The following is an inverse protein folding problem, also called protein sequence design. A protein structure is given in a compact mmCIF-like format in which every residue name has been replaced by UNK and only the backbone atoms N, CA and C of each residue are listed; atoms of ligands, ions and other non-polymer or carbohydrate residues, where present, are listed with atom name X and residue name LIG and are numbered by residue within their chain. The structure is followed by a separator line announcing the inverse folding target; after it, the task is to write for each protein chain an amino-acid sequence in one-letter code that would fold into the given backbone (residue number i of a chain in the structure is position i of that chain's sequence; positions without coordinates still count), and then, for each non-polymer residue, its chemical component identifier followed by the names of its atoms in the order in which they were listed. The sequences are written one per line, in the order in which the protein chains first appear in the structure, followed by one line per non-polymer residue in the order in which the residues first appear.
data_IF_510485626344
#
_entry.id   IF_510485626344
#
_cell.length_a   1.000
_cell.length_b   1.000
_cell.length_c   1.000
_cell.angle_alpha   90.00
_cell.angle_beta   90.00
_cell.angle_gamma   90.00
#
_symmetry.space_group_name_H-M   'P 1'
#
loop_
_entity.id
_entity.type
_entity.pdbx_description
1 polymer ?
#
# COMPACT_ATOMS: atom_id res chain seq x y z
N UNK A 1 -10.89 43.04 16.90
CA UNK A 1 -11.57 43.27 15.60
C UNK A 1 -10.91 42.37 14.31
N UNK A 2 -11.31 41.65 13.53
CA UNK A 2 -11.07 40.93 12.80
C UNK A 2 -10.41 41.94 11.79
N UNK A 3 -9.13 41.44 11.22
CA UNK A 3 -8.41 42.16 10.22
C UNK A 3 -9.20 41.15 8.81
N UNK A 4 -10.29 41.21 8.11
CA UNK A 4 -10.62 40.65 6.83
C UNK A 4 -9.90 41.44 5.65
N UNK A 5 -8.63 40.55 5.08
CA UNK A 5 -7.93 39.98 4.04
C UNK A 5 -8.79 40.57 2.96
N UNK A 6 -9.32 41.33 1.89
CA UNK A 6 -9.83 42.03 0.72
C UNK A 6 -8.88 41.41 -0.57
N UNK A 7 -9.03 40.25 -1.17
CA UNK A 7 -8.74 39.39 -2.28
C UNK A 7 -9.19 40.32 -3.50
N UNK A 8 -8.59 41.18 -4.14
CA UNK A 8 -8.98 41.61 -5.37
C UNK A 8 -9.05 40.27 -6.56
N UNK A 9 -10.14 40.27 -7.04
CA UNK A 9 -10.53 39.64 -8.06
C UNK A 9 -10.02 40.57 -8.94
N UNK A 10 -9.14 40.13 -9.94
CA UNK A 10 -9.05 40.50 -10.99
C UNK A 10 -7.12 39.96 -11.98
N UNK A 11 -7.65 38.31 -12.07
CA UNK A 11 -7.05 37.89 -12.65
C UNK A 11 -7.07 38.21 -14.35
N UNK A 12 -6.46 38.62 -15.29
CA UNK A 12 -5.78 38.95 -16.70
C UNK A 12 -6.57 37.51 -17.57
N UNK A 13 -7.70 37.81 -18.03
CA UNK A 13 -7.83 36.94 -19.48
C UNK A 13 -7.40 35.76 -19.85
N UNK A 14 -7.89 34.82 -19.83
CA UNK A 14 -8.02 33.46 -20.19
C UNK A 14 -7.70 34.00 -22.09
N UNK A 15 -6.47 33.82 -22.43
CA UNK A 15 -5.76 34.07 -23.38
C UNK A 15 -6.10 32.48 -24.19
N UNK A 16 -7.35 32.44 -25.16
CA UNK A 16 -7.45 31.37 -25.74
C UNK A 16 -6.84 30.99 -26.97
N UNK A 17 -5.38 29.95 -26.76
CA UNK A 17 -5.11 30.07 -27.35
C UNK A 17 -5.64 29.01 -28.54
N UNK A 18 -5.96 29.60 -29.56
CA UNK A 18 -6.51 28.81 -30.83
C UNK A 18 -5.14 28.51 -31.12
N UNK A 19 -4.74 27.36 -30.89
CA UNK A 19 -3.82 26.58 -31.95
C UNK A 19 -4.11 26.26 -33.39
N UNK A 20 -3.27 27.51 -34.28
CA UNK A 20 -3.14 27.20 -35.25
C UNK A 20 -2.85 26.13 -35.75
N UNK A 21 -3.30 25.12 -36.44
CA UNK A 21 -2.67 23.50 -36.70
C UNK A 21 -1.99 24.33 -38.55
N UNK A 22 -0.63 24.44 -37.61
CA UNK A 22 0.35 24.42 -39.41
C UNK A 22 0.47 23.29 -39.53
N UNK A 23 -0.42 22.96 -40.83
CA UNK A 23 -0.25 22.02 -41.25
C UNK A 23 1.45 22.15 -42.60
N UNK A 24 2.37 21.54 -41.42
CA UNK A 24 3.98 20.90 -41.55
C UNK A 24 3.98 19.86 -42.24
N UNK A 25 3.57 19.50 -43.08
CA UNK A 25 3.61 17.60 -43.53
C UNK A 25 5.15 17.17 -43.94
N UNK A 26 6.28 17.78 -43.26
CA UNK A 26 7.72 17.61 -43.23
C UNK A 26 7.91 16.34 -42.29
N UNK A 27 8.91 15.31 -42.86
CA UNK A 27 9.27 14.40 -42.05
C UNK A 27 9.17 15.28 -40.02
N UNK A 28 10.01 15.97 -39.99
CA UNK A 28 9.86 16.78 -38.44
C UNK A 28 8.64 17.43 -38.13
N UNK A 29 7.70 17.54 -38.61
CA UNK A 29 6.28 17.29 -38.45
C UNK A 29 5.85 16.41 -37.56
N UNK A 30 6.05 15.06 -38.69
CA UNK A 30 5.59 13.90 -38.48
C UNK A 30 5.98 13.36 -36.60
N UNK A 31 7.58 13.44 -36.65
CA UNK A 31 8.27 13.04 -35.95
C UNK A 31 7.15 14.14 -34.35
N UNK A 32 7.21 15.33 -34.85
CA UNK A 32 6.83 15.95 -33.51
C UNK A 32 5.50 15.54 -32.93
N UNK A 33 4.56 15.19 -34.18
CA UNK A 33 2.96 14.63 -33.91
C UNK A 33 3.11 13.56 -33.39
N UNK A 34 4.50 11.98 -33.23
CA UNK A 34 4.43 11.37 -32.64
C UNK A 34 4.79 11.15 -31.43
N UNK A 35 5.40 12.38 -31.29
CA UNK A 35 6.47 12.50 -29.76
C UNK A 35 5.08 12.90 -28.50
N UNK A 36 4.70 13.97 -29.65
CA UNK A 36 3.16 14.24 -28.39
C UNK A 36 2.17 13.32 -28.30
N UNK A 37 1.95 12.59 -29.42
CA UNK A 37 1.28 10.91 -29.28
C UNK A 37 1.35 10.27 -27.96
N UNK A 38 2.92 10.30 -28.17
CA UNK A 38 3.46 9.29 -27.31
C UNK A 38 3.33 9.89 -25.66
N UNK A 39 3.53 10.76 -25.15
CA UNK A 39 3.66 11.62 -23.90
C UNK A 39 2.30 11.64 -23.66
N UNK A 40 1.33 11.45 -24.56
CA UNK A 40 -0.10 11.85 -23.75
C UNK A 40 -0.96 10.38 -23.83
N UNK A 41 -0.27 9.08 -24.50
CA UNK A 41 -0.27 8.21 -24.11
C UNK A 41 0.30 7.47 -22.64
N UNK A 42 1.55 7.98 -22.12
CA UNK A 42 2.17 7.68 -20.90
C UNK A 42 1.27 7.95 -19.50
N UNK A 43 0.16 8.54 -20.17
CA UNK A 43 -0.66 9.24 -18.20
C UNK A 43 -1.82 8.53 -18.21
N UNK A 44 -1.83 7.28 -18.90
CA UNK A 44 -3.09 6.69 -18.77
C UNK A 44 -3.37 5.37 -17.84
N UNK A 45 -2.51 4.91 -17.26
CA UNK A 45 -2.08 3.99 -16.64
C UNK A 45 -2.86 3.93 -15.07
N UNK A 46 -3.45 5.04 -14.70
CA UNK A 46 -4.19 4.62 -13.48
C UNK A 46 -5.75 4.76 -13.75
N UNK A 47 -5.52 3.05 -14.29
CA UNK A 47 -7.58 2.45 -14.00
C UNK A 47 -7.10 1.61 -12.99
N UNK A 48 -7.13 2.24 -11.75
CA UNK A 48 -7.49 0.88 -10.84
C UNK A 48 -8.66 -0.11 -11.12
N UNK A 49 -8.27 -1.10 -11.46
CA UNK A 49 -9.38 -2.69 -12.00
C UNK A 49 -9.63 -3.04 -10.11
N UNK A 50 -10.48 -2.40 -9.18
CA UNK A 50 -11.44 -2.75 -8.37
C UNK A 50 -12.51 -3.22 -9.26
N UNK A 51 -11.98 -4.77 -9.49
CA UNK A 51 -13.11 -5.73 -9.87
C UNK A 51 -13.34 -6.21 -8.54
N UNK A 52 -14.36 -6.18 -7.81
CA UNK A 52 -14.88 -6.82 -6.51
C UNK A 52 -16.14 -7.88 -7.22
N UNK A 53 -15.90 -8.76 -7.16
CA UNK A 53 -16.73 -10.57 -7.02
C UNK A 53 -17.35 -10.36 -5.78
N UNK A 54 -18.51 -10.82 -5.61
CA UNK A 54 -19.37 -11.27 -4.52
C UNK A 54 -19.61 -12.54 -4.59
N UNK A 55 -19.72 -13.43 -3.52
CA UNK A 55 -20.08 -14.69 -3.28
C UNK A 55 -19.67 -15.85 -4.04
N UNK A 56 -19.02 -16.85 -3.12
CA UNK A 56 -18.98 -17.64 -2.81
C UNK A 56 -17.65 -18.70 -2.40
N UNK A 57 -18.64 -19.39 -1.29
CA UNK A 57 -17.34 -20.61 -0.48
C UNK A 57 -15.63 -20.87 -0.59
N UNK A 58 -14.81 -20.15 -1.30
CA UNK A 58 -13.81 -20.20 -0.97
C UNK A 58 -13.02 -19.80 0.00
N UNK A 59 -12.64 -21.16 0.43
CA UNK A 59 -11.46 -21.89 1.37
C UNK A 59 -10.67 -21.00 0.63
N UNK A 60 -9.70 -19.98 0.89
CA UNK A 60 -8.90 -19.35 -0.02
C UNK A 60 -7.75 -20.43 0.66
N UNK A 61 -6.90 -21.28 -0.19
CA UNK A 61 -5.61 -21.49 -0.09
C UNK A 61 -4.87 -20.27 0.12
N UNK A 62 -4.06 -20.73 1.27
CA UNK A 62 -2.85 -19.27 1.64
C UNK A 62 -1.54 -19.73 0.59
N UNK A 63 -2.01 -19.83 -0.63
CA UNK A 63 -0.96 -19.61 -1.42
C UNK A 63 -0.79 -18.60 -2.68
N UNK A 64 -2.16 -17.78 -2.69
CA UNK A 64 -2.33 -16.79 -3.73
C UNK A 64 -1.64 -15.68 -3.05
N UNK A 65 -1.47 -15.42 -1.70
CA UNK A 65 -0.41 -14.41 -1.67
C UNK A 65 0.93 -14.22 -1.95
N UNK A 66 1.67 -13.91 -2.92
CA UNK A 66 2.70 -13.67 -3.26
C UNK A 66 3.95 -14.19 -2.40
N UNK A 67 4.14 -15.68 -2.15
CA UNK A 67 4.71 -16.58 -0.46
C UNK A 67 5.24 -15.54 0.38
N UNK A 68 4.30 -15.36 1.66
CA UNK A 68 5.56 -14.16 2.36
C UNK A 68 6.25 -15.49 2.87
N UNK A 69 7.19 -14.81 2.94
CA UNK A 69 8.87 -15.40 3.24
C UNK A 69 8.50 -15.92 3.99
N UNK A 70 8.60 -17.62 4.23
CA UNK A 70 8.38 -18.22 5.02
C UNK A 70 9.68 -17.88 6.14
N UNK A 71 8.84 -18.25 7.26
CA UNK A 71 9.78 -17.27 8.94
C UNK A 71 10.54 -18.77 9.38
N UNK A 72 11.55 -18.71 9.89
CA UNK A 72 11.61 -19.52 10.96
C UNK A 72 12.52 -19.15 12.02
N UNK A 73 11.56 -19.59 12.95
CA UNK A 73 11.74 -19.17 14.62
C UNK A 73 12.93 -19.48 15.23
N UNK A 74 13.39 -18.42 15.47
CA UNK A 74 15.15 -18.84 16.17
C UNK A 74 15.01 -18.55 18.01
N UNK A 75 13.89 -17.93 18.30
CA UNK A 75 13.70 -17.54 19.82
C UNK A 75 11.95 -18.28 20.12
N UNK A 76 11.59 -18.62 21.33
CA UNK A 76 10.68 -19.21 21.51
C UNK A 76 10.66 -18.99 23.40
N UNK A 77 9.23 -18.60 23.47
CA UNK A 77 8.89 -18.13 24.88
C UNK A 77 7.30 -18.91 25.57
N UNK A 78 7.28 -19.44 26.09
CA UNK A 78 6.24 -20.05 27.22
C UNK A 78 5.36 -18.86 27.26
N UNK A 79 3.98 -18.75 27.06
CA UNK A 79 3.33 -17.66 28.00
C UNK A 79 3.69 -17.71 29.79
N UNK A 80 3.50 -16.97 30.23
CA UNK A 80 2.94 -17.38 31.62
C UNK A 80 2.25 -16.68 32.34
N UNK A 81 1.58 -17.20 33.30
CA UNK A 81 0.56 -16.81 34.21
C UNK A 81 0.70 -15.00 34.56
N UNK A 82 -0.57 -14.15 33.66
CA UNK A 82 -0.90 -12.61 33.66
C UNK A 82 -0.31 -11.78 32.33
N UNK A 83 0.58 -12.84 31.70
CA UNK A 83 1.11 -11.78 30.26
C UNK A 83 0.20 -12.14 29.48
N UNK A 84 0.21 -11.10 28.50
CA UNK A 84 -0.53 -11.25 27.33
C UNK A 84 -0.18 -10.79 25.77
N UNK A 85 -0.52 -10.74 24.84
CA UNK A 85 0.45 -11.05 23.55
C UNK A 85 0.76 -9.32 23.59
N UNK A 86 0.67 -8.34 24.08
CA UNK A 86 1.18 -7.21 24.16
C UNK A 86 2.40 -7.02 24.87
N UNK A 87 2.15 -7.69 26.03
CA UNK A 87 3.49 -7.38 27.51
C UNK A 87 4.55 -8.89 26.88
N UNK A 88 4.23 -9.67 26.39
CA UNK A 88 5.04 -10.58 25.57
C UNK A 88 5.44 -10.09 24.19
N UNK A 89 5.24 -9.35 23.63
CA UNK A 89 5.25 -9.05 22.14
C UNK A 89 6.63 -7.74 23.05
N UNK A 90 6.42 -6.83 23.85
CA UNK A 90 7.27 -6.24 24.65
C UNK A 90 8.81 -6.57 25.18
N UNK A 91 8.60 -7.63 25.91
CA UNK A 91 9.71 -8.79 26.47
C UNK A 91 10.64 -9.12 24.90
N UNK A 92 9.92 -9.12 24.17
CA UNK A 92 10.99 -9.35 22.87
C UNK A 92 11.59 -8.30 22.20
N UNK A 93 11.26 -7.00 22.57
CA UNK A 93 11.44 -5.86 21.99
C UNK A 93 10.35 -5.75 20.45
N UNK A 94 9.23 -6.18 20.29
CA UNK A 94 8.50 -6.16 19.00
C UNK A 94 7.68 -5.22 19.64
N UNK A 95 7.03 -5.16 18.54
CA UNK A 95 5.84 -4.63 18.17
C UNK A 95 4.49 -5.51 18.06
N UNK A 96 3.33 -4.96 18.77
CA UNK A 96 2.20 -6.56 18.42
C UNK A 96 1.99 -6.87 16.86
N UNK A 97 1.95 -6.14 16.25
CA UNK A 97 2.34 -6.35 15.00
C UNK A 97 2.90 -7.42 14.43
N UNK A 98 4.42 -7.04 15.06
CA UNK A 98 5.51 -7.74 14.38
C UNK A 98 5.49 -9.56 14.76
N UNK A 99 4.67 -9.04 16.24
CA UNK A 99 4.52 -10.21 17.29
C UNK A 99 3.12 -11.35 16.43
N UNK A 100 2.35 -10.58 15.64
CA UNK A 100 1.47 -11.77 15.36
C UNK A 100 1.68 -12.23 13.62
N UNK A 101 2.71 -11.39 13.29
CA UNK A 101 3.16 -12.11 12.19
C UNK A 101 4.66 -13.02 12.51
N UNK A 102 5.14 -13.04 13.49
CA UNK A 102 5.47 -14.03 13.78
C UNK A 102 4.84 -15.49 14.16
N UNK A 103 3.50 -15.14 14.46
CA UNK A 103 2.49 -16.18 15.41
C UNK A 103 1.30 -16.13 14.71
N UNK A 104 1.07 -16.30 13.53
CA UNK A 104 -0.46 -15.77 12.95
C UNK A 104 -1.27 -17.21 13.10
N UNK A 105 -1.26 -18.07 13.64
CA UNK A 105 -2.01 -18.55 14.47
C UNK A 105 -2.54 -18.81 15.93
N UNK A 106 -1.86 -17.30 16.13
CA UNK A 106 -2.35 -17.15 17.99
C UNK A 106 -3.57 -16.02 18.14
N UNK A 107 -4.48 -16.87 18.77
CA UNK A 107 -5.66 -15.99 18.72
C UNK A 107 -5.35 -15.21 20.54
N UNK A 108 -5.39 -13.90 20.82
CA UNK A 108 -4.94 -13.27 22.00
C UNK A 108 -6.00 -12.98 22.73
N UNK A 109 -6.83 -12.98 22.33
CA UNK A 109 -8.35 -13.63 23.64
C UNK A 109 -8.20 -14.96 23.95
N UNK A 110 -7.36 -15.85 23.59
CA UNK A 110 -7.55 -17.40 24.05
C UNK A 110 -6.62 -18.16 24.29
N UNK A 111 -5.80 -17.04 24.76
CA UNK A 111 -3.88 -17.90 25.08
C UNK A 111 -4.19 -18.34 26.21
N UNK A 112 -2.97 -19.07 26.69
CA UNK A 112 -3.31 -20.00 28.16
C UNK A 112 -1.21 -20.16 28.36
N UNK A 113 -1.08 -20.23 29.78
CA UNK A 113 -0.08 -20.48 30.13
C UNK A 113 0.32 -21.69 29.60
N UNK A 114 1.87 -21.50 28.93
CA UNK A 114 2.58 -22.76 28.62
C UNK A 114 2.12 -22.69 27.07
N UNK A 115 1.34 -22.14 26.39
CA UNK A 115 1.53 -21.74 24.89
C UNK A 115 2.58 -21.34 24.70
N UNK A 116 3.40 -21.31 23.25
CA UNK A 116 4.90 -21.46 22.92
C UNK A 116 4.39 -20.31 21.27
N UNK A 117 5.29 -19.07 21.55
CA UNK A 117 5.49 -18.16 21.03
C UNK A 117 6.53 -17.55 20.34
N UNK A 118 6.70 -17.22 19.08
CA UNK A 118 8.08 -17.02 18.76
C UNK A 118 8.16 -15.50 19.31
N UNK A 119 9.13 -14.98 19.75
CA UNK A 119 10.28 -14.00 19.72
C UNK A 119 11.11 -13.16 19.06
N UNK A 120 11.27 -14.27 18.03
CA UNK A 120 12.51 -13.61 17.01
C UNK A 120 12.58 -14.55 15.89
N UNK A 121 12.63 -13.99 14.39
CA UNK A 121 11.81 -14.90 13.45
C UNK A 121 13.12 -14.35 12.34
N UNK A 122 14.05 -15.50 11.57
CA UNK A 122 14.68 -15.01 10.11
C UNK A 122 13.92 -15.77 8.95
N UNK A 123 13.67 -14.88 7.99
CA UNK A 123 13.69 -15.81 6.93
C UNK A 123 14.47 -16.87 6.50
N UNK A 124 13.79 -17.98 6.14
CA UNK A 124 14.48 -19.26 6.21
C UNK A 124 15.24 -18.94 4.49
#
# INVERSE_FOLDING_TARGET
QSLTSTIPLTLPWRRSTTFAMAKNHGAAGLLIASLLVAVTLADARVAVQVRRDLNEDHVVPASDAKAAAALTCSKVQGLKAGETCFSVALLGGLTLESFLVFNPNIDCGKTFVGQWVCLHASTA
#
